data_IF_823975799101
#
_entry.id   IF_823975799101
#
_cell.length_a   1.000
_cell.length_b   1.000
_cell.length_c   1.000
_cell.angle_alpha   90.00
_cell.angle_beta   90.00
_cell.angle_gamma   90.00
#
_symmetry.space_group_name_H-M   'P 1'
#
loop_
_entity.id
_entity.type
_entity.pdbx_description
1 polymer ?
#
# COMPACT_ATOMS: atom_id res chain seq x y z
N UNK A 1 2.00 -29.08 41.71
CA UNK A 1 2.71 -28.08 40.40
C UNK A 1 1.55 -27.87 39.77
N UNK A 2 1.23 -26.64 39.56
CA UNK A 2 0.59 -26.14 38.57
C UNK A 2 0.50 -26.08 37.29
N UNK A 3 -0.16 -26.51 36.71
CA UNK A 3 -0.02 -26.99 34.82
C UNK A 3 0.30 -25.68 34.40
N UNK A 4 1.45 -26.84 33.29
CA UNK A 4 1.91 -26.06 32.26
C UNK A 4 1.28 -25.96 30.75
N UNK A 5 0.84 -24.76 30.94
CA UNK A 5 -0.98 -24.41 30.15
C UNK A 5 -0.47 -23.16 29.12
N UNK A 6 1.05 -22.93 28.66
CA UNK A 6 1.46 -21.90 28.23
C UNK A 6 2.32 -21.90 26.85
N UNK A 7 2.31 -22.18 26.09
CA UNK A 7 3.13 -22.23 24.78
C UNK A 7 2.62 -21.89 23.36
N UNK A 8 0.96 -21.63 23.30
CA UNK A 8 -0.09 -21.30 21.93
C UNK A 8 -0.10 -20.17 21.89
N UNK A 9 -0.13 -19.33 22.65
CA UNK A 9 -0.71 -17.98 22.27
C UNK A 9 0.11 -17.05 20.68
N UNK A 10 1.61 -17.63 21.10
CA UNK A 10 2.55 -16.70 19.98
C UNK A 10 2.68 -17.23 18.43
N UNK A 11 1.83 -18.08 18.15
CA UNK A 11 1.82 -18.51 16.71
C UNK A 11 0.51 -17.59 16.04
N UNK A 12 0.44 -16.58 16.66
CA UNK A 12 -0.99 -15.81 15.37
C UNK A 12 -0.01 -14.67 15.69
N UNK A 13 0.78 -13.73 16.30
CA UNK A 13 0.79 -12.96 16.28
C UNK A 13 1.89 -12.64 15.50
N UNK A 14 1.45 -11.21 14.44
CA UNK A 14 2.45 -11.10 13.03
C UNK A 14 3.43 -10.08 13.95
N UNK A 15 5.12 -10.75 13.59
CA UNK A 15 6.12 -9.83 13.85
C UNK A 15 6.62 -8.71 12.99
N UNK A 16 6.23 -7.61 14.07
CA UNK A 16 7.18 -6.33 13.34
C UNK A 16 8.26 -5.87 13.53
N UNK A 17 9.33 -6.81 13.88
CA UNK A 17 10.56 -6.49 14.14
C UNK A 17 11.57 -8.04 13.83
N UNK A 18 12.85 -8.15 12.97
CA UNK A 18 13.00 -9.20 13.33
C UNK A 18 14.65 -8.52 13.16
N UNK A 19 15.69 -9.68 13.30
CA UNK A 19 17.43 -9.41 13.00
C UNK A 19 17.75 -10.27 12.21
N UNK A 20 19.32 -10.07 11.61
CA UNK A 20 20.03 -10.90 10.43
C UNK A 20 21.20 -10.34 10.29
N UNK A 21 22.16 -10.99 9.86
CA UNK A 21 23.01 -10.94 9.70
C UNK A 21 23.47 -9.02 9.54
N UNK A 22 22.58 -8.94 8.45
CA UNK A 22 22.98 -7.28 7.96
C UNK A 22 22.43 -6.42 9.06
N UNK A 23 21.29 -6.55 10.11
CA UNK A 23 21.35 -5.64 11.40
C UNK A 23 19.98 -5.96 11.35
N UNK A 24 19.05 -4.88 11.85
CA UNK A 24 17.61 -4.88 12.82
C UNK A 24 16.72 -4.40 11.44
N UNK A 25 15.61 -4.88 11.39
CA UNK A 25 14.69 -5.21 10.50
C UNK A 25 13.29 -4.62 11.13
N UNK A 26 12.72 -3.26 11.27
CA UNK A 26 11.37 -2.78 11.69
C UNK A 26 10.56 -2.33 10.93
N UNK A 27 9.30 -2.77 10.92
CA UNK A 27 8.15 -2.57 10.42
C UNK A 27 7.83 -0.85 10.72
N UNK A 28 7.97 0.04 10.07
CA UNK A 28 7.56 1.29 10.56
C UNK A 28 5.74 1.89 10.59
N UNK A 29 5.08 1.83 11.14
CA UNK A 29 3.63 2.34 11.15
C UNK A 29 3.29 3.31 10.64
N UNK A 30 2.24 4.20 10.17
CA UNK A 30 1.81 5.20 9.63
C UNK A 30 2.15 6.35 11.33
N UNK A 31 1.66 5.83 12.49
CA UNK A 31 2.35 6.89 13.36
C UNK A 31 3.96 7.16 13.77
N UNK A 32 4.50 5.50 13.24
CA UNK A 32 6.07 5.91 13.61
C UNK A 32 6.23 7.09 12.89
N UNK A 33 5.99 7.31 11.33
CA UNK A 33 5.87 7.77 10.12
C UNK A 33 5.99 9.06 10.63
N UNK A 34 4.66 9.20 11.32
CA UNK A 34 4.33 10.80 11.00
C UNK A 34 5.40 11.29 12.97
N UNK A 35 5.44 10.71 13.59
CA UNK A 35 6.40 11.74 14.46
C UNK A 35 8.01 11.79 13.77
N UNK A 36 8.71 11.47 13.12
CA UNK A 36 9.37 11.51 12.04
C UNK A 36 9.70 12.92 11.31
N UNK A 37 8.09 12.80 10.92
CA UNK A 37 7.79 13.83 9.94
C UNK A 37 7.45 15.49 10.68
N UNK A 38 6.85 15.09 12.05
CA UNK A 38 6.87 16.48 13.27
C UNK A 38 7.73 16.89 13.62
N UNK A 39 9.16 16.59 13.72
CA UNK A 39 10.27 17.07 14.58
C UNK A 39 10.74 18.21 13.29
N UNK A 40 10.93 19.32 13.68
CA UNK A 40 12.10 20.36 13.27
C UNK A 40 13.15 19.91 13.89
N UNK A 41 14.62 19.60 13.04
CA UNK A 41 15.98 19.43 13.74
C UNK A 41 16.34 20.40 14.12
N UNK A 42 15.98 20.52 15.59
CA UNK A 42 17.05 21.77 16.26
C UNK A 42 18.46 21.12 15.88
N UNK A 43 19.63 22.32 16.33
CA UNK A 43 20.95 22.05 15.63
C UNK A 43 21.21 21.71 17.65
N UNK A 44 21.48 20.53 17.58
CA UNK A 44 22.31 19.40 17.89
C UNK A 44 23.67 20.42 18.82
N UNK A 45 23.51 20.80 20.14
CA UNK A 45 24.67 21.17 20.69
C UNK A 45 24.79 20.71 21.92
N UNK A 46 25.44 19.92 22.60
CA UNK A 46 26.18 19.49 23.49
C UNK A 46 26.42 20.88 24.83
N UNK A 47 25.93 20.80 25.86
CA UNK A 47 26.86 21.82 27.00
C UNK A 47 25.79 21.14 28.09
N UNK A 48 26.76 20.36 29.40
CA UNK A 48 26.86 20.61 30.54
C UNK A 48 25.96 21.13 31.82
N UNK A 49 25.45 19.84 32.36
CA UNK A 49 25.30 20.43 34.13
C UNK A 49 24.92 22.17 34.67
N UNK A 50 24.15 22.36 35.76
CA UNK A 50 24.16 23.02 36.77
C UNK A 50 22.93 23.12 37.30
N UNK A 51 23.30 22.96 39.10
CA UNK A 51 22.01 22.52 40.19
C UNK A 51 21.67 24.03 40.17
N UNK A 52 20.28 23.55 40.98
CA UNK A 52 19.31 24.85 41.65
C UNK A 52 18.24 24.60 41.84
N UNK A 53 17.79 24.19 43.54
CA UNK A 53 16.56 23.70 44.09
C UNK A 53 15.63 24.46 44.16
N UNK A 54 14.19 24.29 43.59
CA UNK A 54 13.73 23.36 44.74
C UNK A 54 12.07 24.82 44.85
N UNK A 55 11.42 25.01 45.79
CA UNK A 55 10.13 23.70 46.22
C UNK A 55 8.58 23.91 45.57
N UNK A 56 8.29 22.16 45.66
CA UNK A 56 6.62 22.43 45.61
C UNK A 56 5.61 23.72 46.09
N UNK A 57 4.62 22.82 45.94
CA UNK A 57 3.66 22.02 46.33
C UNK A 57 2.45 21.25 45.59
N UNK A 58 1.72 20.73 46.12
CA UNK A 58 0.63 19.84 45.35
C UNK A 58 0.25 19.78 46.77
N UNK A 59 -1.67 20.35 46.48
CA UNK A 59 -2.44 18.81 46.03
C UNK A 59 -3.78 19.02 45.02
N UNK A 60 -4.04 18.36 44.18
CA UNK A 60 -5.56 17.59 44.48
C UNK A 60 -6.75 18.30 43.08
N UNK A 61 -6.77 17.19 42.69
CA UNK A 61 -8.47 17.05 41.73
C UNK A 61 -8.67 16.33 40.85
N UNK A 62 -9.44 15.43 40.43
CA UNK A 62 -10.69 15.37 39.43
C UNK A 62 -10.01 13.85 38.16
N UNK A 63 -10.90 13.31 38.96
CA UNK A 63 -11.10 11.68 37.97
C UNK A 63 -12.44 12.47 36.98
N UNK A 64 -11.82 11.59 36.03
CA UNK A 64 -13.20 11.64 35.21
C UNK A 64 -12.65 10.47 33.77
N UNK A 65 -12.87 9.47 33.99
CA UNK A 65 -12.94 8.82 32.34
C UNK A 65 -14.29 8.82 31.60
N UNK A 66 -14.41 9.15 30.56
CA UNK A 66 -15.44 9.24 29.67
C UNK A 66 -15.03 8.49 28.22
N UNK A 67 -15.75 7.49 28.06
CA UNK A 67 -16.12 6.78 27.50
C UNK A 67 -16.72 6.52 26.29
N UNK A 68 -16.71 6.39 24.91
CA UNK A 68 -17.25 6.71 24.20
C UNK A 68 -16.64 6.89 22.58
N UNK A 69 -17.27 6.27 21.73
CA UNK A 69 -16.99 4.81 20.77
C UNK A 69 -16.62 4.74 19.41
N UNK A 70 -16.01 3.56 19.02
CA UNK A 70 -15.78 3.08 17.59
C UNK A 70 -15.03 3.08 16.66
N UNK A 71 -13.93 2.53 17.06
CA UNK A 71 -12.53 2.13 15.82
C UNK A 71 -13.23 1.18 15.30
N UNK A 72 -13.71 1.28 13.73
CA UNK A 72 -14.14 -0.01 13.45
C UNK A 72 -12.78 -1.20 12.69
N UNK A 73 -12.96 -1.99 12.84
CA UNK A 73 -11.98 -2.86 12.79
C UNK A 73 -11.79 -3.04 11.08
N UNK A 74 -11.32 -2.60 10.61
CA UNK A 74 -10.51 -3.31 8.64
C UNK A 74 -10.17 -4.32 9.17
N UNK A 75 -10.34 -5.61 9.39
CA UNK A 75 -9.76 -7.29 9.20
C UNK A 75 -8.80 -6.86 8.44
N UNK A 76 -7.41 -6.40 8.06
CA UNK A 76 -6.58 -6.81 7.03
C UNK A 76 -6.79 -8.21 6.82
N UNK A 77 -7.05 -9.32 5.56
CA UNK A 77 -6.79 -10.24 5.30
C UNK A 77 -5.02 -10.45 4.82
N UNK A 78 -4.60 -11.03 5.37
CA UNK A 78 -3.00 -11.56 5.42
C UNK A 78 -3.02 -12.26 3.95
N UNK A 79 -2.60 -12.14 2.39
CA UNK A 79 -2.59 -12.39 1.60
C UNK A 79 -1.26 -12.72 1.55
N UNK A 80 -0.49 -13.76 1.64
CA UNK A 80 1.27 -14.23 1.79
C UNK A 80 1.71 -13.49 0.39
N UNK A 81 2.85 -12.70 -0.08
CA UNK A 81 3.02 -12.62 -1.54
C UNK A 81 3.78 -14.06 -1.45
N UNK A 82 4.01 -14.58 -1.70
CA UNK A 82 4.74 -15.44 -2.48
C UNK A 82 5.62 -15.10 -3.86
N UNK A 83 6.43 -15.07 -3.92
CA UNK A 83 7.35 -15.02 -5.07
C UNK A 83 7.16 -15.24 -6.22
N UNK A 84 7.29 -14.32 -7.36
CA UNK A 84 7.45 -14.11 -8.68
C UNK A 84 7.40 -15.81 -9.83
N UNK A 85 5.98 -15.89 -10.11
CA UNK A 85 5.84 -17.06 -11.28
C UNK A 85 4.89 -15.68 -12.24
N UNK A 86 4.78 -15.88 -13.04
CA UNK A 86 4.40 -15.62 -14.19
C UNK A 86 3.68 -16.84 -14.40
N UNK A 87 1.84 -16.93 -14.11
CA UNK A 87 1.27 -18.18 -14.27
C UNK A 87 0.00 -16.98 -14.34
N UNK A 88 -0.51 -16.69 -15.43
CA UNK A 88 -1.93 -16.51 -16.16
C UNK A 88 -3.23 -16.94 -15.70
N UNK A 89 -3.17 -16.91 -14.32
CA UNK A 89 -4.29 -17.21 -13.58
C UNK A 89 -5.43 -17.10 -14.40
N UNK A 90 -6.28 -17.25 -15.48
CA UNK A 90 -7.36 -17.61 -15.86
C UNK A 90 -8.37 -17.85 -14.90
N UNK A 91 -9.85 -17.55 -14.94
CA UNK A 91 -11.03 -17.61 -14.20
C UNK A 91 -10.58 -17.49 -12.51
N UNK A 92 -10.60 -17.02 -11.92
CA UNK A 92 -10.93 -16.83 -10.27
C UNK A 92 -12.01 -17.37 -9.93
N UNK A 93 -12.65 -18.22 -9.52
CA UNK A 93 -14.18 -18.86 -9.12
C UNK A 93 -15.19 -17.64 -8.65
N UNK A 94 -16.32 -17.90 -8.92
CA UNK A 94 -17.05 -16.14 -8.62
C UNK A 94 -17.03 -16.16 -7.52
N UNK A 95 -16.78 -14.90 -6.55
CA UNK A 95 -16.20 -15.17 -5.12
C UNK A 95 -15.32 -14.62 -4.72
N UNK A 96 -13.99 -15.13 -5.47
CA UNK A 96 -13.02 -14.69 -4.61
C UNK A 96 -12.43 -13.45 -5.60
N UNK A 97 -12.12 -12.52 -4.27
CA UNK A 97 -11.30 -10.98 -5.08
C UNK A 97 -9.82 -11.52 -5.87
N UNK A 98 -9.63 -10.64 -6.82
CA UNK A 98 -7.77 -10.87 -7.11
C UNK A 98 -7.02 -10.60 -6.33
N UNK A 99 -5.76 -10.59 -6.02
CA UNK A 99 -4.88 -10.84 -4.68
C UNK A 99 -4.67 -8.95 -5.57
N UNK A 100 -3.95 -8.30 -4.12
CA UNK A 100 -3.38 -7.51 -4.17
C UNK A 100 -2.11 -7.30 -4.41
N UNK A 101 -1.51 -6.77 -5.90
CA UNK A 101 -0.63 -6.28 -6.25
C UNK A 101 -0.23 -4.88 -5.69
N UNK A 102 1.19 -4.97 -6.19
CA UNK A 102 1.61 -3.38 -5.55
C UNK A 102 2.90 -3.12 -6.47
N UNK A 103 3.04 -2.13 -7.75
CA UNK A 103 4.29 -1.44 -8.37
C UNK A 103 4.45 -0.18 -8.50
N UNK A 104 5.58 -0.15 -8.48
CA UNK A 104 6.59 1.15 -7.99
C UNK A 104 7.13 1.22 -9.33
N UNK A 105 7.13 2.67 -9.08
CA UNK A 105 8.25 3.58 -10.04
C UNK A 105 8.99 4.30 -9.56
N UNK A 106 10.00 4.74 -10.18
CA UNK A 106 10.96 5.67 -10.07
C UNK A 106 11.49 6.67 -11.37
N UNK A 107 10.62 7.71 -10.46
CA UNK A 107 10.46 9.27 -11.88
C UNK A 107 11.77 9.44 -12.06
N UNK A 108 12.12 9.74 -13.12
CA UNK A 108 13.79 10.77 -13.99
C UNK A 108 13.24 12.25 -12.57
N UNK A 109 14.90 12.24 -12.41
CA UNK A 109 14.89 13.58 -11.07
C UNK A 109 15.08 14.25 -12.43
N UNK A 110 14.16 15.42 -12.17
CA UNK A 110 14.05 16.86 -12.95
C UNK A 110 15.68 17.57 -12.32
N UNK A 111 16.06 17.45 -10.74
CA UNK A 111 16.83 17.31 -10.31
C UNK A 111 17.70 16.29 -9.35
N UNK A 112 18.78 16.24 -9.47
CA UNK A 112 19.70 15.32 -9.07
C UNK A 112 19.27 14.95 -7.25
N UNK A 113 18.87 16.00 -6.63
CA UNK A 113 18.53 15.84 -4.86
C UNK A 113 17.18 15.45 -5.09
N UNK A 114 16.36 15.34 -5.70
CA UNK A 114 14.81 14.52 -5.79
C UNK A 114 14.32 13.56 -6.17
N UNK A 115 14.80 12.38 -5.42
CA UNK A 115 14.39 11.47 -5.65
C UNK A 115 12.60 11.36 -5.44
N UNK A 116 12.09 10.81 -6.53
CA UNK A 116 10.37 10.90 -6.73
C UNK A 116 9.88 9.84 -6.78
N UNK A 117 9.06 8.70 -5.84
CA UNK A 117 8.62 7.34 -6.19
C UNK A 117 7.63 7.23 -6.63
N UNK A 118 6.71 6.33 -6.99
CA UNK A 118 4.98 6.39 -7.00
C UNK A 118 4.73 5.35 -6.47
N UNK A 119 3.67 5.09 -6.38
CA UNK A 119 3.32 3.36 -6.00
C UNK A 119 1.30 3.68 -6.64
N UNK A 120 1.56 2.16 -6.39
CA UNK A 120 0.29 1.66 -7.50
C UNK A 120 0.00 0.16 -6.94
N UNK A 121 -1.50 0.12 -6.44
CA UNK A 121 -1.94 -0.90 -5.81
C UNK A 121 -3.19 -1.32 -6.28
N UNK A 122 -4.27 -2.60 -6.27
CA UNK A 122 -5.46 -2.70 -6.38
C UNK A 122 -5.74 -3.12 -5.22
N UNK A 123 -7.06 -2.77 -4.99
CA UNK A 123 -8.10 -3.88 -3.70
C UNK A 123 -9.82 -3.83 -4.40
N UNK A 124 -9.70 -5.38 -4.97
CA UNK A 124 -11.16 -5.59 -5.85
C UNK A 124 -11.29 -4.89 -6.94
N UNK A 125 -12.01 -3.42 -6.71
CA UNK A 125 -12.86 -3.17 -8.27
C UNK A 125 -11.39 -1.77 -8.46
N UNK A 126 -10.82 -1.31 -7.05
CA UNK A 126 -10.68 -0.33 -6.78
C UNK A 126 -8.66 -0.54 -7.35
N UNK A 127 -8.56 0.72 -7.89
CA UNK A 127 -7.28 0.83 -8.09
C UNK A 127 -6.67 2.51 -7.57
N UNK A 128 -5.56 2.29 -7.23
CA UNK A 128 -4.79 3.43 -6.48
C UNK A 128 -3.99 4.01 -6.93
N UNK A 129 -3.04 4.83 -7.09
CA UNK A 129 -2.03 5.58 -6.97
C UNK A 129 -1.27 7.00 -6.76
N UNK A 130 -0.55 6.64 -5.87
CA UNK A 130 -0.14 7.25 -4.69
C UNK A 130 1.59 8.22 -4.65
N UNK A 131 2.23 9.26 -4.24
CA UNK A 131 3.32 9.69 -3.61
C UNK A 131 4.37 8.78 -2.89
N UNK A 132 4.89 7.73 -3.09
CA UNK A 132 5.79 7.42 -2.39
C UNK A 132 7.19 8.06 -2.02
N UNK A 133 6.71 8.31 -0.31
CA UNK A 133 7.98 8.97 -0.01
C UNK A 133 9.22 8.41 1.11
N UNK A 134 9.17 6.78 1.20
CA UNK A 134 9.77 6.01 1.26
C UNK A 134 9.64 5.80 2.94
N UNK A 135 10.86 5.85 3.92
CA UNK A 135 10.70 6.14 5.29
C UNK A 135 10.32 7.40 5.79
N UNK A 136 11.05 8.55 4.91
CA UNK A 136 10.91 9.71 5.13
C UNK A 136 9.94 10.72 5.92
N UNK A 137 8.65 10.09 5.17
CA UNK A 137 7.44 10.74 5.62
C UNK A 137 6.16 9.96 4.99
N UNK A 138 5.25 10.04 6.71
CA UNK A 138 4.03 9.11 5.89
C UNK A 138 3.20 9.63 4.81
N UNK A 139 2.34 8.82 4.09
CA UNK A 139 2.00 8.94 2.62
C UNK A 139 0.51 9.45 3.00
N UNK A 140 0.20 10.79 2.75
CA UNK A 140 -1.46 10.95 3.27
C UNK A 140 -2.31 9.61 2.64
N UNK A 141 -2.76 8.51 2.79
CA UNK A 141 -4.01 7.94 2.58
C UNK A 141 -5.11 8.73 2.04
N UNK A 142 -5.47 9.70 2.31
CA UNK A 142 -6.70 10.53 2.00
C UNK A 142 -6.43 11.01 0.26
N UNK A 143 -5.61 11.39 -0.08
CA UNK A 143 -5.37 11.89 -1.17
C UNK A 143 -4.10 11.28 -2.46
N UNK A 144 -5.14 10.40 -2.99
CA UNK A 144 -4.35 10.13 -4.34
C UNK A 144 -4.11 11.00 -5.22
N UNK A 145 -2.97 10.46 -6.01
CA UNK A 145 -2.92 11.45 -7.42
C UNK A 145 -4.00 10.94 -8.24
N UNK A 146 -4.19 9.09 -8.10
CA UNK A 146 -5.56 9.00 -9.37
C UNK A 146 -6.05 7.89 -8.14
N UNK A 147 -7.38 7.42 -8.26
CA UNK A 147 -8.61 6.79 -8.08
C UNK A 147 -9.10 6.49 -8.76
N UNK A 148 -9.02 4.82 -9.72
CA UNK A 148 -10.50 4.53 -10.38
C UNK A 148 -10.68 3.58 -9.92
N UNK A 149 -12.14 3.40 -9.83
CA UNK A 149 -13.33 2.08 -9.79
C UNK A 149 -13.73 1.69 -10.96
N UNK A 150 -13.01 0.53 -11.68
CA UNK A 150 -13.95 -0.56 -12.59
C UNK A 150 -15.10 -1.66 -12.06
N UNK A 151 -16.17 -1.20 -12.84
CA UNK A 151 -17.41 -1.64 -13.32
C UNK A 151 -17.12 -2.70 -13.75
N UNK A 152 -17.62 -4.00 -13.38
CA UNK A 152 -17.68 -5.20 -14.13
C UNK A 152 -16.68 -6.45 -14.26
N UNK A 153 -15.41 -5.73 -14.38
CA UNK A 153 -14.09 -6.18 -14.07
C UNK A 153 -13.63 -5.63 -13.11
N UNK A 154 -12.31 -6.77 -12.49
CA UNK A 154 -11.24 -6.42 -11.57
C UNK A 154 -9.74 -5.90 -12.06
N UNK A 155 -9.14 -5.77 -11.77
CA UNK A 155 -7.58 -5.21 -11.95
C UNK A 155 -7.18 -7.06 -10.92
N UNK A 156 -6.47 -7.60 -12.35
CA UNK A 156 -5.38 -8.09 -11.23
C UNK A 156 -4.14 -8.44 -11.25
N UNK A 157 -3.14 -7.30 -12.29
CA UNK A 157 -1.95 -6.92 -12.21
C UNK A 157 -1.78 -5.72 -13.00
N UNK A 158 -0.46 -5.59 -12.27
CA UNK A 158 0.17 -3.61 -13.45
C UNK A 158 1.09 -4.09 -13.38
N UNK A 159 2.00 -2.92 -14.28
CA UNK A 159 3.24 -2.66 -14.24
C UNK A 159 3.46 -1.36 -15.20
N UNK A 160 4.50 -0.93 -14.51
CA UNK A 160 5.15 0.97 -15.41
C UNK A 160 6.29 0.48 -16.29
N UNK A 161 5.87 1.27 -17.33
CA UNK A 161 7.39 1.81 -17.90
C UNK A 161 8.13 2.99 -17.36
N UNK A 162 9.42 1.87 -16.83
CA UNK A 162 10.21 2.30 -15.77
C UNK A 162 10.86 3.44 -16.65
N UNK A 163 10.94 2.99 -17.87
CA UNK A 163 11.94 3.74 -19.00
C UNK A 163 11.60 5.35 -18.99
N UNK A 164 10.33 5.82 -19.54
CA UNK A 164 9.83 7.02 -19.87
C UNK A 164 9.19 7.80 -18.81
N UNK A 165 9.14 7.30 -17.51
CA UNK A 165 9.23 8.18 -15.97
C UNK A 165 8.83 9.27 -15.89
N UNK A 166 8.58 10.24 -16.00
CA UNK A 166 8.64 11.58 -15.43
C UNK A 166 7.72 11.44 -14.27
N UNK A 167 8.04 13.50 -13.99
CA UNK A 167 7.17 13.82 -13.06
C UNK A 167 5.59 14.31 -13.15
N UNK A 168 5.72 14.38 -14.74
CA UNK A 168 4.76 14.86 -15.39
C UNK A 168 3.77 13.84 -16.67
N UNK A 169 4.25 12.41 -16.27
CA UNK A 169 3.26 11.78 -17.41
C UNK A 169 4.21 10.14 -16.61
N UNK A 170 3.49 8.93 -16.73
CA UNK A 170 4.19 7.77 -16.23
C UNK A 170 2.89 6.88 -17.08
N UNK A 171 3.59 5.74 -17.59
CA UNK A 171 2.92 4.84 -18.11
C UNK A 171 2.53 3.65 -17.83
N UNK A 172 1.42 2.94 -16.99
CA UNK A 172 0.90 2.13 -16.57
C UNK A 172 0.18 1.11 -17.55
N UNK A 173 0.69 0.24 -17.30
CA UNK A 173 -0.47 -1.14 -17.92
C UNK A 173 -1.35 -1.76 -16.69
N UNK A 174 -2.41 -1.86 -17.19
CA UNK A 174 -3.67 -2.74 -16.08
C UNK A 174 -4.29 -4.19 -17.07
N UNK A 175 -3.91 -5.16 -16.05
CA UNK A 175 -4.27 -6.48 -16.25
C UNK A 175 -5.67 -6.48 -15.60
N UNK A 176 -6.57 -7.36 -16.56
CA UNK A 176 -8.24 -7.59 -15.81
C UNK A 176 -8.57 -9.03 -15.59
N UNK A 177 -9.32 -8.93 -15.19
CA UNK A 177 -10.03 -10.45 -14.84
C UNK A 177 -10.72 -11.21 -15.98
N UNK A 178 -11.06 -10.39 -16.48
CA UNK A 178 -11.90 -10.72 -18.05
C UNK A 178 -10.80 -11.00 -19.57
N UNK A 179 -9.77 -10.53 -18.98
CA UNK A 179 -8.53 -10.55 -20.22
C UNK A 179 -8.33 -9.44 -20.81
N UNK A 180 -9.06 -8.62 -20.56
CA UNK A 180 -8.67 -7.13 -21.10
C UNK A 180 -7.03 -6.52 -20.67
N UNK A 181 -6.37 -5.70 -21.63
CA UNK A 181 -5.51 -5.10 -20.82
C UNK A 181 -5.72 -3.59 -20.91
N UNK A 182 -5.69 -2.56 -20.40
CA UNK A 182 -5.67 -1.27 -19.94
C UNK A 182 -4.14 -0.01 -20.13
N UNK A 183 -3.88 0.50 -21.11
CA UNK A 183 -2.88 1.47 -21.12
C UNK A 183 -3.35 2.84 -20.30
N UNK A 184 -2.82 2.98 -19.58
CA UNK A 184 -3.18 4.26 -19.20
C UNK A 184 -1.88 5.52 -18.41
N UNK A 185 -2.33 7.07 -18.17
CA UNK A 185 -1.65 7.79 -17.24
C UNK A 185 -2.12 8.41 -16.63
N UNK A 186 -2.01 7.79 -15.22
CA UNK A 186 -2.56 8.00 -14.01
C UNK A 186 -2.23 9.84 -13.57
N UNK A 187 -0.80 10.40 -13.69
CA UNK A 187 -0.72 12.07 -13.61
C UNK A 187 -1.64 12.68 -14.87
N UNK A 188 -1.27 12.53 -15.67
CA UNK A 188 -2.44 13.34 -16.78
C UNK A 188 -3.88 13.03 -17.16
N UNK A 189 -4.19 11.78 -16.82
CA UNK A 189 -5.48 11.01 -16.68
C UNK A 189 -6.09 11.51 -18.11
N UNK A 190 -5.68 11.74 -19.26
CA UNK A 190 -5.92 12.03 -21.08
C UNK A 190 -5.76 10.86 -21.34
N UNK A 191 -4.87 9.87 -21.40
CA UNK A 191 -4.81 8.89 -21.67
C UNK A 191 -5.46 7.39 -21.32
N UNK A 192 -6.08 6.76 -22.05
CA UNK A 192 -7.00 5.84 -21.42
C UNK A 192 -7.18 4.78 -22.67
N UNK A 193 -6.57 3.69 -23.04
CA UNK A 193 -6.67 2.77 -24.24
C UNK A 193 -6.67 1.28 -23.95
N UNK A 194 -7.89 1.02 -24.10
CA UNK A 194 -8.68 -0.55 -23.68
C UNK A 194 -7.73 -1.44 -24.78
N UNK A 195 -7.36 -2.77 -24.72
CA UNK A 195 -7.39 -4.05 -25.22
C UNK A 195 -8.02 -4.74 -25.10
N UNK A 196 -8.34 -6.10 -26.33
CA UNK A 196 -8.80 -7.18 -25.79
C UNK A 196 -10.41 -7.02 -25.42
N UNK A 197 -10.95 -5.76 -26.05
CA UNK A 197 -12.01 -5.67 -25.66
C UNK A 197 -13.40 -6.48 -25.97
N UNK A 198 -12.93 -7.29 -27.36
CA UNK A 198 -13.94 -8.08 -27.39
C UNK A 198 -14.32 -9.26 -26.77
N UNK A 199 -13.24 -9.87 -25.84
CA UNK A 199 -13.92 -11.15 -24.84
C UNK A 199 -15.16 -10.68 -23.78
N UNK A 200 -15.51 -9.36 -23.96
CA UNK A 200 -16.41 -8.68 -23.40
C UNK A 200 -17.83 -9.17 -23.85
N UNK A 201 -17.86 -9.83 -24.80
CA UNK A 201 -19.32 -10.04 -25.49
C UNK A 201 -19.61 -11.34 -25.63
N UNK A 202 -18.34 -12.15 -25.53
CA UNK A 202 -18.78 -13.54 -26.02
C UNK A 202 -19.44 -14.27 -24.87
N UNK A 203 -19.22 -13.47 -23.44
CA UNK A 203 -20.42 -14.03 -22.20
C UNK A 203 -21.44 -14.08 -22.44
N UNK A 204 -21.95 -13.10 -22.65
CA UNK A 204 -23.20 -12.53 -22.93
C UNK A 204 -23.99 -13.17 -24.10
N UNK A 205 -23.91 -13.65 -25.35
CA UNK A 205 -24.56 -14.70 -26.17
C UNK A 205 -24.40 -15.15 -27.44
N UNK A 206 -24.37 -16.51 -27.22
CA UNK A 206 -23.65 -17.05 -28.20
C UNK A 206 -22.50 -16.96 -29.02
N UNK A 207 -21.80 -18.65 -28.31
CA UNK A 207 -20.86 -18.83 -29.16
C UNK A 207 -21.09 -19.25 -30.63
N UNK A 208 -20.33 -18.69 -31.32
CA UNK A 208 -20.34 -19.26 -32.88
C UNK A 208 -19.80 -20.58 -32.60
N UNK A 209 -20.25 -21.57 -32.92
CA UNK A 209 -19.78 -23.33 -33.37
C UNK A 209 -18.92 -23.07 -34.69
N UNK A 210 -17.97 -22.25 -34.83
CA UNK A 210 -16.94 -22.84 -35.59
C UNK A 210 -15.99 -23.89 -35.45
N UNK A 211 -16.70 -24.56 -36.41
CA UNK A 211 -16.03 -26.00 -36.30
C UNK A 211 -14.64 -26.28 -37.14
N UNK A 212 -13.76 -27.22 -35.69
CA UNK A 212 -12.61 -26.96 -36.67
C UNK A 212 -12.41 -27.19 -38.03
N UNK A 213 -10.65 -26.88 -38.52
CA UNK A 213 -10.29 -26.99 -39.51
C UNK A 213 -9.01 -27.25 -39.34
#
# INVERSE_FOLDING_TARGET
>A
MAGDGGALKDINEIKSQFRTREGFYKLLTLSDSQQRGGLPRGPSAGATLGPGAGPGPIPGGGVGLLQGPGAAAAAAAAAAASSSSNAAANSSPAGFLPPVRVSMVKLQPEDPSEESERVCFNIGRELYFYTYTNIKKAVDLSKPIDKRIYKGTQPTCHDFNQYSATAESVALIVGFSAGQVQYLDPIKKETSKLFNEENLTAQNGNSPSGTVV
#
